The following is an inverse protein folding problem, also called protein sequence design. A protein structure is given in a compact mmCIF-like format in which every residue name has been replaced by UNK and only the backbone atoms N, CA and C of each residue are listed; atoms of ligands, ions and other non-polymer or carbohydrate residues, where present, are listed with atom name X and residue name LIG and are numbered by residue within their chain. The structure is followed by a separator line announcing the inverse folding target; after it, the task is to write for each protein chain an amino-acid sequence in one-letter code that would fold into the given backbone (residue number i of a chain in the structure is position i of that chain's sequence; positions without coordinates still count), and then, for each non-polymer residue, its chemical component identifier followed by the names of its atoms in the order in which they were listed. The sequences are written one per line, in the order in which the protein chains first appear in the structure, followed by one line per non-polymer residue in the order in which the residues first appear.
data_IF_943922616754
#
_entry.id   IF_943922616754
#
_cell.length_a   1.000
_cell.length_b   1.000
_cell.length_c   1.000
_cell.angle_alpha   90.00
_cell.angle_beta   90.00
_cell.angle_gamma   90.00
#
_symmetry.space_group_name_H-M   'P 1'
#
loop_
_entity.id
_entity.type
_entity.pdbx_description
1 polymer ?
#
# COMPACT_ATOMS: atom_id res chain seq x y z
N UNK A 1 -7.47 -2.93 -19.76
CA UNK A 1 -7.89 -3.13 -18.57
C UNK A 1 -9.51 -2.14 -18.75
N UNK A 2 -10.61 -3.23 -17.69
CA UNK A 2 -11.56 -2.24 -17.68
C UNK A 2 -11.88 -2.73 -16.86
N UNK A 3 -13.02 -1.45 -16.03
CA UNK A 3 -13.51 -1.45 -14.80
C UNK A 3 -15.19 -1.11 -14.65
N UNK A 4 -15.74 -1.06 -15.62
CA UNK A 4 -16.96 -0.87 -15.70
C UNK A 4 -17.46 -1.71 -15.01
N UNK A 5 -18.70 -0.94 -13.90
CA UNK A 5 -19.16 -1.94 -13.04
C UNK A 5 -18.62 -2.37 -11.60
N UNK A 6 -17.73 -2.11 -11.47
CA UNK A 6 -16.19 -2.73 -10.68
C UNK A 6 -16.23 -1.21 -9.77
N UNK A 7 -16.61 -1.29 -8.20
CA UNK A 7 -16.38 -0.58 -7.44
C UNK A 7 -15.18 -0.75 -6.66
N UNK A 8 -14.08 0.09 -6.85
CA UNK A 8 -12.80 0.16 -6.21
C UNK A 8 -12.47 0.78 -4.94
N UNK A 9 -11.97 0.98 -4.07
CA UNK A 9 -11.81 1.58 -3.11
C UNK A 9 -10.50 1.83 -3.04
N UNK A 10 -9.73 2.97 -3.08
CA UNK A 10 -8.41 3.79 -3.08
C UNK A 10 -7.81 4.25 -1.40
N UNK A 11 -7.13 4.19 -1.03
CA UNK A 11 -6.44 5.06 0.33
C UNK A 11 -5.33 5.70 -0.62
N UNK A 12 -5.36 7.25 0.18
CA UNK A 12 -3.92 8.35 -0.06
C UNK A 12 -4.86 9.18 -1.35
N UNK A 13 -6.00 9.55 -1.77
CA UNK A 13 -6.68 9.94 -2.71
C UNK A 13 -6.03 11.18 -2.91
N UNK A 14 -5.91 11.65 -1.85
CA UNK A 14 -5.45 13.69 -1.85
C UNK A 14 -4.40 13.78 -2.91
N UNK A 15 -3.48 13.39 -3.06
CA UNK A 15 -2.27 13.48 -3.75
C UNK A 15 -1.39 11.97 -3.97
N UNK A 16 -0.11 12.21 -5.26
CA UNK A 16 0.66 11.16 -5.70
C UNK A 16 0.13 10.08 -6.36
N UNK A 17 0.80 9.06 -5.69
CA UNK A 17 0.11 7.53 -6.38
C UNK A 17 -1.19 7.31 -6.21
N UNK A 18 -2.01 7.47 -5.04
CA UNK A 18 -3.61 7.43 -5.02
C UNK A 18 -4.28 8.27 -5.31
N UNK A 19 -3.81 9.30 -6.04
CA UNK A 19 -5.01 10.20 -6.47
C UNK A 19 -5.03 9.54 -8.17
N UNK A 20 -3.68 9.84 -8.62
CA UNK A 20 -3.40 8.79 -10.00
C UNK A 20 -4.15 7.71 -10.36
N UNK A 21 -4.15 6.83 -9.15
CA UNK A 21 -4.69 6.10 -9.32
C UNK A 21 -5.92 5.67 -9.27
N UNK A 22 -6.67 6.49 -8.80
CA UNK A 22 -8.09 6.80 -8.56
C UNK A 22 -8.49 7.49 -9.56
N UNK A 23 -7.91 8.42 -10.63
CA UNK A 23 -8.20 9.18 -11.96
C UNK A 23 -8.39 7.99 -12.98
N UNK A 24 -6.93 7.08 -12.90
CA UNK A 24 -6.71 6.30 -13.91
C UNK A 24 -7.95 5.29 -13.76
N UNK A 25 -8.46 4.78 -12.66
CA UNK A 25 -9.60 3.47 -12.46
C UNK A 25 -11.23 4.91 -13.12
N UNK A 26 -10.95 5.42 -12.26
CA UNK A 26 -12.10 6.35 -13.14
C UNK A 26 -12.33 6.55 -14.61
N UNK A 27 -11.56 6.89 -15.13
CA UNK A 27 -11.24 6.80 -16.72
C UNK A 27 -11.32 5.97 -17.32
N UNK A 28 -11.24 4.45 -16.42
CA UNK A 28 -11.24 3.18 -16.98
C UNK A 28 -12.71 2.17 -16.65
N UNK A 29 -13.96 3.50 -16.50
CA UNK A 29 -15.11 2.86 -16.03
C UNK A 29 -15.50 2.89 -14.41
N UNK A 30 -14.41 2.52 -13.28
CA UNK A 30 -14.63 1.76 -12.13
C UNK A 30 -15.69 3.24 -11.45
N UNK A 31 -16.30 2.57 -10.84
CA UNK A 31 -16.79 3.31 -9.90
C UNK A 31 -15.79 3.69 -7.95
N UNK A 32 -15.03 4.94 -7.72
CA UNK A 32 -14.07 4.75 -6.84
C UNK A 32 -14.60 6.00 -5.97
N UNK A 33 -14.03 5.03 -4.67
CA UNK A 33 -14.35 5.41 -3.11
C UNK A 33 -13.39 5.86 -2.38
N UNK A 34 -12.81 7.05 -2.47
CA UNK A 34 -11.43 7.53 -1.74
C UNK A 34 -11.76 7.32 -0.59
N UNK A 35 -10.07 6.92 0.07
CA UNK A 35 -10.25 7.08 1.47
C UNK A 35 -8.82 7.89 1.96
N UNK A 36 -8.99 9.26 2.59
CA UNK A 36 -7.95 9.79 2.82
C UNK A 36 -8.02 10.93 4.11
N UNK A 37 -6.78 11.36 4.71
CA UNK A 37 -7.11 12.33 6.07
C UNK A 37 -7.56 13.62 5.54
N UNK A 38 -7.24 13.63 4.22
CA UNK A 38 -7.57 15.11 3.51
C UNK A 38 -8.49 15.40 2.56
N UNK A 39 -9.27 16.05 2.43
CA UNK A 39 -9.94 16.34 1.19
C UNK A 39 -9.28 16.18 -0.40
N UNK A 40 -9.49 15.37 -1.47
CA UNK A 40 -9.08 15.33 -2.68
C UNK A 40 -9.46 16.59 -3.43
N UNK A 41 -8.42 17.00 -4.02
CA UNK A 41 -9.36 18.12 -5.09
C UNK A 41 -10.03 17.13 -6.38
N UNK A 42 -9.52 15.62 -6.75
CA UNK A 42 -10.02 15.47 -7.97
C UNK A 42 -11.85 14.40 -6.98
N UNK A 43 -12.77 14.92 -8.05
CA UNK A 43 -13.89 14.03 -8.22
C UNK A 43 -14.20 12.88 -7.74
N UNK A 44 -14.75 12.63 -6.94
CA UNK A 44 -14.81 10.97 -6.78
C UNK A 44 -16.35 10.78 -6.85
N UNK A 45 -16.56 9.32 -7.11
CA UNK A 45 -17.83 8.38 -7.22
C UNK A 45 -18.51 8.83 -5.06
N UNK A 46 -17.72 8.21 -4.81
CA UNK A 46 -17.56 8.73 -3.10
C UNK A 46 -16.43 9.05 -2.51
N UNK A 47 -16.36 10.02 -1.06
CA UNK A 47 -15.29 10.18 -0.01
C UNK A 47 -15.52 9.85 1.09
N UNK A 48 -14.93 9.37 1.58
CA UNK A 48 -14.85 8.75 2.99
C UNK A 48 -13.33 9.57 3.70
N UNK A 49 -13.38 10.50 4.77
CA UNK A 49 -12.28 10.99 5.63
C UNK A 49 -12.03 10.37 6.48
N UNK A 50 -11.01 9.73 6.94
CA UNK A 50 -10.34 8.60 7.75
C UNK A 50 -8.99 8.91 8.20
N UNK A 51 -8.90 8.74 9.19
CA UNK A 51 -6.94 8.62 9.95
C UNK A 51 -6.79 6.86 9.75
N UNK A 52 -6.18 6.39 9.31
CA UNK A 52 -5.35 4.84 9.05
C UNK A 52 -5.01 4.62 10.15
N UNK A 53 -4.73 5.49 10.73
CA UNK A 53 -3.68 5.55 12.25
C UNK A 53 -4.39 4.84 13.67
N UNK A 54 -5.82 5.28 13.09
CA UNK A 54 -6.81 5.39 14.18
C UNK A 54 -7.98 3.52 14.12
N UNK A 55 -8.27 3.19 14.51
CA UNK A 55 -8.65 1.26 13.79
C UNK A 55 -9.97 2.31 14.50
N UNK A 56 -10.51 2.39 15.36
CA UNK A 56 -11.87 3.20 15.57
C UNK A 56 -12.51 3.99 14.07
N UNK A 57 -11.49 4.59 14.02
CA UNK A 57 -12.22 5.45 12.49
C UNK A 57 -11.85 4.64 11.05
N UNK A 58 -11.09 3.50 11.11
CA UNK A 58 -11.40 2.88 10.58
C UNK A 58 -12.39 1.67 9.94
N UNK A 59 -12.89 1.52 11.22
CA UNK A 59 -14.43 0.81 11.72
C UNK A 59 -15.21 1.58 11.22
N UNK A 60 -15.74 2.54 11.66
CA UNK A 60 -16.86 4.16 11.42
C UNK A 60 -16.41 4.16 9.59
N UNK A 61 -15.14 4.04 8.63
CA UNK A 61 -15.01 3.89 7.76
C UNK A 61 -15.62 3.02 6.32
N UNK A 62 -15.12 1.66 7.28
CA UNK A 62 -15.86 0.71 6.90
C UNK A 62 -17.13 0.37 6.93
N UNK A 63 -17.70 0.89 7.99
CA UNK A 63 -19.21 1.34 8.20
C UNK A 63 -20.15 1.76 6.84
N UNK A 64 -19.40 2.90 6.63
CA UNK A 64 -19.77 3.70 5.25
C UNK A 64 -19.40 3.56 4.16
N UNK A 65 -18.92 2.57 3.84
CA UNK A 65 -18.35 1.96 2.79
C UNK A 65 -19.69 0.88 1.81
N UNK A 66 -19.69 0.36 0.47
CA UNK A 66 -20.74 -0.07 -0.11
C UNK A 66 -20.60 -1.84 0.67
N UNK A 67 -21.61 -2.55 0.72
CA UNK A 67 -21.63 -4.41 0.48
C UNK A 67 -20.60 -4.66 -0.41
N UNK A 68 -20.60 -4.07 -1.07
CA UNK A 68 -19.54 -5.10 -2.38
C UNK A 68 -18.35 -4.36 -2.72
N UNK A 69 -17.17 -4.84 -2.72
CA UNK A 69 -16.12 -3.97 -2.85
C UNK A 69 -15.53 -4.89 -3.93
N UNK A 70 -15.03 -4.52 -5.48
CA UNK A 70 -14.39 -5.64 -6.04
C UNK A 70 -13.18 -5.12 -6.61
N UNK A 71 -12.23 -4.30 -5.77
CA UNK A 71 -10.93 -4.35 -5.39
C UNK A 71 -10.56 -3.26 -4.33
N UNK A 72 -9.37 -3.15 -3.62
CA UNK A 72 -8.89 -2.17 -3.01
C UNK A 72 -7.10 -1.71 -3.18
N UNK A 73 -6.80 -0.64 -3.39
CA UNK A 73 -5.70 -0.42 -3.48
C UNK A 73 -5.57 0.76 -2.07
N UNK A 74 -4.15 0.07 -1.64
CA UNK A 74 -3.98 0.64 -0.10
C UNK A 74 -2.22 1.40 -0.51
N UNK A 75 -2.99 2.45 -0.81
CA UNK A 75 -1.69 3.27 -1.26
C UNK A 75 -1.21 4.62 -0.58
N UNK A 76 -2.23 4.75 0.60
CA UNK A 76 -1.56 6.04 1.87
C UNK A 76 -0.33 5.39 2.77
N UNK A 77 -0.01 6.36 2.92
CA UNK A 77 1.39 5.77 3.97
C UNK A 77 1.59 6.86 4.41
N UNK A 78 2.94 7.33 5.46
CA UNK A 78 4.07 8.08 5.93
C UNK A 78 5.65 7.79 5.32
N UNK A 79 6.03 9.45 5.61
CA UNK A 79 7.55 8.95 5.35
C UNK A 79 8.26 8.58 6.64
N UNK A 80 9.25 8.11 6.71
CA UNK A 80 10.05 7.79 8.11
C UNK A 80 10.12 9.07 8.92
N UNK A 81 10.27 10.27 8.02
CA UNK A 81 10.25 11.15 9.26
C UNK A 81 9.50 11.59 9.94
N UNK A 82 8.47 10.76 10.35
CA UNK A 82 7.31 10.84 11.24
C UNK A 82 7.81 9.80 11.84
N UNK A 83 7.12 10.55 13.30
CA UNK A 83 7.04 9.08 13.98
C UNK A 83 6.76 7.72 13.96
N UNK A 84 7.80 6.83 14.55
CA UNK A 84 7.86 5.47 14.41
C UNK A 84 6.15 4.84 14.49
N UNK A 85 5.57 5.09 15.46
CA UNK A 85 3.86 4.94 15.68
C UNK A 85 2.96 5.42 14.99
N UNK A 86 3.21 5.99 14.35
CA UNK A 86 2.59 6.94 13.37
C UNK A 86 2.98 6.12 12.32
N UNK A 87 4.04 6.10 11.63
CA UNK A 87 4.84 4.62 10.47
C UNK A 87 4.07 3.48 10.75
N UNK A 88 4.16 2.70 11.92
CA UNK A 88 3.71 1.84 11.99
C UNK A 88 1.97 1.81 12.04
N UNK A 89 1.50 2.34 12.35
CA UNK A 89 0.04 2.41 12.49
C UNK A 89 -0.63 2.42 11.00
N UNK A 90 -0.04 3.59 10.41
CA UNK A 90 -0.60 4.12 9.08
C UNK A 90 0.34 2.97 8.00
N UNK A 91 1.31 2.52 7.89
CA UNK A 91 1.69 2.09 6.78
C UNK A 91 2.31 0.22 6.61
N UNK A 92 1.40 -0.17 8.25
CA UNK A 92 1.05 -1.40 8.29
C UNK A 92 0.02 -1.90 8.68
N UNK A 93 -0.37 -1.54 10.16
CA UNK A 93 -1.63 -2.04 11.35
C UNK A 93 -2.44 -0.96 10.35
N UNK A 94 -2.74 -0.17 10.13
CA UNK A 94 -3.99 0.39 9.76
C UNK A 94 -4.56 -0.18 8.23
N UNK A 95 -3.66 -0.46 7.28
CA UNK A 95 -3.75 -0.77 5.93
C UNK A 95 -4.57 -2.34 6.16
N UNK A 96 -3.56 -3.16 7.34
CA UNK A 96 -4.03 -4.60 7.21
C UNK A 96 -5.41 -4.36 8.55
N UNK A 97 -5.25 -4.06 8.74
CA UNK A 97 -6.93 -3.69 9.81
C UNK A 97 -8.25 -3.36 8.44
N UNK A 98 -8.18 -2.25 7.39
CA UNK A 98 -8.74 -2.03 6.66
C UNK A 98 -8.94 -2.99 5.77
N UNK A 99 -7.82 -3.87 5.45
CA UNK A 99 -7.62 -5.32 4.48
C UNK A 99 -8.79 -5.95 5.00
N UNK A 100 -8.06 -6.51 6.13
CA UNK A 100 -9.25 -7.83 6.92
C UNK A 100 -10.88 -7.20 7.52
N UNK A 101 -11.16 -6.20 7.17
CA UNK A 101 -12.17 -5.59 7.39
C UNK A 101 -12.99 -6.07 6.58
N UNK A 102 -12.93 -5.38 4.72
CA UNK A 102 -13.23 -5.12 3.91
C UNK A 102 -13.14 -6.75 3.22
N UNK A 103 -12.07 -7.36 3.31
CA UNK A 103 -12.23 -8.55 3.07
C UNK A 103 -13.63 -9.95 2.83
N UNK A 104 -14.34 -9.52 3.80
CA UNK A 104 -15.75 -10.41 3.74
C UNK A 104 -16.61 -9.64 2.58
N UNK A 105 -16.48 -8.39 2.32
CA UNK A 105 -16.92 -7.46 0.87
C UNK A 105 -16.77 -8.04 -0.46
N UNK A 106 -15.77 -8.17 -0.35
CA UNK A 106 -15.08 -8.70 -1.57
C UNK A 106 -15.28 -10.30 -2.23
N UNK A 107 -15.90 -10.39 -3.67
CA UNK A 107 -16.31 -11.08 -4.76
C UNK A 107 -15.17 -11.91 -4.73
N UNK A 108 -15.51 -12.92 -4.85
CA UNK A 108 -14.43 -14.04 -6.28
C UNK A 108 -13.73 -13.01 -7.14
N UNK A 109 -12.69 -13.08 -7.69
CA UNK A 109 -11.64 -12.29 -8.43
C UNK A 109 -11.74 -10.78 -8.51
N UNK A 110 -12.20 -10.58 -6.67
CA UNK A 110 -11.31 -9.17 -6.34
C UNK A 110 -10.03 -9.19 -6.35
N UNK A 111 -9.14 -7.92 -5.98
CA UNK A 111 -8.06 -7.44 -6.05
C UNK A 111 -7.83 -6.86 -5.04
N UNK A 112 -6.40 -6.99 -4.16
CA UNK A 112 -6.09 -6.04 -3.15
C UNK A 112 -4.74 -5.75 -4.17
N UNK A 113 -4.21 -4.44 -3.88
CA UNK A 113 -2.71 -4.11 -4.23
C UNK A 113 -2.52 -3.32 -3.27
N UNK A 114 -1.46 -3.43 -2.31
CA UNK A 114 -0.37 -2.73 -1.25
C UNK A 114 0.83 -1.58 -1.95
N UNK A 115 0.59 -0.80 -1.77
CA UNK A 115 1.93 -0.26 -2.21
C UNK A 115 2.99 -0.21 -0.79
N UNK A 116 4.09 -0.96 -1.46
CA UNK A 116 5.41 -1.44 -0.59
C UNK A 116 6.30 -0.34 -1.20
N UNK A 117 7.87 -0.66 -0.95
CA UNK A 117 8.82 -0.08 -1.47
C UNK A 117 10.01 -0.54 -1.59
N UNK A 118 10.85 -0.84 -2.93
CA UNK A 118 12.11 -1.05 -3.32
C UNK A 118 12.81 -1.10 -1.55
N UNK A 119 12.91 -0.17 -1.08
CA UNK A 119 13.43 -0.21 0.60
C UNK A 119 12.82 -1.49 1.16
N UNK A 120 11.89 -2.19 0.78
CA UNK A 120 11.59 -3.36 1.72
C UNK A 120 12.34 -4.43 0.77
N UNK A 121 13.29 -4.40 0.21
CA UNK A 121 14.26 -5.50 -0.60
C UNK A 121 14.34 -6.20 0.83
N UNK A 122 14.93 -6.41 1.48
CA UNK A 122 15.68 -6.23 2.77
C UNK A 122 15.03 -7.86 3.54
N UNK A 123 13.55 -7.62 3.44
CA UNK A 123 12.44 -8.50 3.95
C UNK A 123 13.07 -10.05 4.49
N UNK A 124 13.71 -10.29 3.76
CA UNK A 124 14.15 -11.90 3.66
C UNK A 124 14.90 -12.32 5.04
N UNK A 125 16.32 -11.31 5.13
CA UNK A 125 16.70 -10.99 6.16
C UNK A 125 16.11 -10.96 7.86
N UNK A 126 14.60 -10.32 7.75
CA UNK A 126 13.88 -10.28 9.47
C UNK A 126 12.65 -11.22 8.78
N UNK A 127 12.73 -12.23 7.87
CA UNK A 127 11.44 -13.18 7.78
C UNK A 127 10.62 -13.75 8.96
N UNK A 128 11.54 -13.90 9.72
CA UNK A 128 10.62 -14.66 11.19
C UNK A 128 10.12 -13.45 11.94
N UNK A 129 10.61 -12.23 11.90
CA UNK A 129 10.12 -11.31 12.83
C UNK A 129 8.75 -10.45 12.15
N UNK A 130 9.05 -10.37 10.80
CA UNK A 130 8.30 -10.05 9.74
C UNK A 130 6.59 -11.21 10.06
N UNK A 131 7.09 -12.23 10.01
CA UNK A 131 5.60 -13.44 10.03
C UNK A 131 5.19 -13.29 11.64
N UNK A 132 6.03 -12.99 12.26
CA UNK A 132 5.76 -13.25 13.83
C UNK A 132 4.26 -11.96 13.90
N UNK A 133 5.34 -10.63 13.62
CA UNK A 133 3.98 -9.17 13.41
C UNK A 133 2.98 -9.70 12.89
N UNK A 134 3.01 -10.02 11.64
CA UNK A 134 1.95 -10.92 10.56
C UNK A 134 0.82 -11.85 11.33
N UNK A 135 1.09 -12.59 12.10
CA UNK A 135 0.31 -13.05 12.88
C UNK A 135 -0.25 -12.84 14.20
N UNK A 136 0.28 -11.58 14.57
CA UNK A 136 -0.85 -11.24 15.45
C UNK A 136 -1.94 -10.65 15.08
N UNK A 137 -3.31 -11.66 16.70
CA UNK A 137 -4.44 -11.42 16.18
C UNK A 137 -4.95 -9.67 15.87
N UNK A 138 -4.70 -9.02 14.88
CA UNK A 138 -5.72 -7.85 14.67
C UNK A 138 -4.51 -6.40 15.28
N UNK A 139 -4.84 -5.10 15.37
CA UNK A 139 -4.35 -3.68 14.99
C UNK A 139 -3.82 -3.93 16.89
N UNK A 140 -4.49 -3.80 17.77
CA UNK A 140 -4.08 -3.62 19.18
C UNK A 140 -2.55 -4.58 19.66
N UNK A 141 -3.11 -5.93 18.99
CA UNK A 141 -1.91 -7.12 19.29
C UNK A 141 -0.83 -6.81 18.58
N UNK A 142 -0.69 -5.91 17.47
CA UNK A 142 0.12 -5.37 16.52
C UNK A 142 0.82 -4.54 17.57
N UNK A 143 0.33 -3.77 17.52
CA UNK A 143 1.14 -2.27 18.58
C UNK A 143 1.42 -3.15 19.93
N UNK A 144 1.01 -4.02 20.30
CA UNK A 144 1.34 -4.38 21.63
C UNK A 144 3.16 -5.57 21.41
N UNK A 145 2.64 -6.17 20.00
CA UNK A 145 4.34 -6.69 19.49
C UNK A 145 5.38 -6.12 19.31
N UNK A 146 4.78 -4.70 18.43
CA UNK A 146 5.47 -3.52 18.55
C UNK A 146 6.51 -3.07 19.75
N UNK A 147 5.73 -2.99 21.04
CA UNK A 147 5.94 -2.14 21.98
C UNK A 147 7.45 -3.05 22.59
N UNK A 148 7.01 -4.23 22.22
CA UNK A 148 8.17 -5.50 22.70
C UNK A 148 9.49 -5.88 21.93
N UNK A 149 8.93 -5.13 20.98
CA UNK A 149 10.27 -5.71 19.84
C UNK A 149 10.15 -3.83 18.94
N UNK A 150 10.91 -3.55 19.52
CA UNK A 150 10.77 -1.62 19.03
C UNK A 150 11.91 -1.46 17.93
N UNK A 151 11.42 -0.62 17.11
CA UNK A 151 12.03 -0.70 15.53
C UNK A 151 12.37 0.82 15.80
N UNK A 152 13.73 1.14 15.07
CA UNK A 152 14.73 2.17 15.49
C UNK A 152 13.96 3.16 14.67
N UNK A 153 14.00 4.31 14.94
CA UNK A 153 13.11 5.85 14.20
C UNK A 153 14.03 5.05 12.32
N UNK A 154 15.72 5.59 12.46
CA UNK A 154 16.29 6.03 11.37
C UNK A 154 15.95 4.33 10.38
N UNK A 155 15.15 3.27 10.90
CA UNK A 155 14.98 2.30 9.76
C UNK A 155 13.53 1.99 10.09
N UNK A 156 12.59 2.37 10.30
CA UNK A 156 10.87 2.50 10.30
C UNK A 156 10.65 2.57 9.20
N UNK A 157 10.99 3.10 8.28
CA UNK A 157 9.75 2.64 7.05
C UNK A 157 10.55 1.76 6.61
N UNK A 158 11.31 1.64 6.03
CA UNK A 158 11.81 0.14 5.67
C UNK A 158 11.35 -1.35 6.13
N UNK A 159 11.24 -1.21 7.75
CA UNK A 159 10.73 -1.95 8.55
C UNK A 159 9.12 -2.42 8.10
N UNK A 160 8.88 -1.76 7.83
CA UNK A 160 7.12 -1.54 7.58
C UNK A 160 6.97 -1.54 6.09
N UNK A 161 7.45 -1.67 5.43
CA UNK A 161 7.75 -1.54 4.07
C UNK A 161 8.00 -3.21 3.72
N UNK A 162 8.89 -3.69 4.50
CA UNK A 162 9.54 -5.52 4.71
C UNK A 162 8.20 -6.12 5.21
N UNK A 163 7.64 -5.78 6.39
CA UNK A 163 6.41 -6.33 7.26
C UNK A 163 5.55 -6.15 6.19
N UNK A 164 5.07 -5.01 5.41
CA UNK A 164 3.90 -5.15 4.79
C UNK A 164 3.74 -6.48 3.47
N UNK A 165 5.16 -6.06 2.87
CA UNK A 165 5.80 -7.55 1.60
C UNK A 165 5.36 -8.85 2.39
N UNK A 166 5.97 -8.98 3.27
CA UNK A 166 5.65 -10.51 4.21
C UNK A 166 4.33 -10.88 4.42
N UNK A 167 3.45 -10.35 5.03
CA UNK A 167 1.95 -10.27 5.08
C UNK A 167 1.61 -10.10 3.99
N UNK A 168 1.74 -9.26 2.96
CA UNK A 168 0.79 -9.31 1.65
C UNK A 168 1.13 -10.78 0.91
N UNK A 169 2.68 -11.63 1.05
CA UNK A 169 2.94 -13.03 0.56
C UNK A 169 2.58 -14.18 1.32
N UNK A 170 2.50 -13.81 2.50
CA UNK A 170 1.75 -14.87 3.41
C UNK A 170 0.55 -15.41 3.56
N UNK A 171 -0.26 -13.41 3.63
CA UNK A 171 -1.62 -13.64 3.36
C UNK A 171 -2.36 -13.93 2.11
N UNK A 172 -1.71 -13.71 0.82
CA UNK A 172 -1.99 -13.85 -0.55
C UNK A 172 -3.02 -15.20 -1.00
N UNK A 173 -2.16 -16.27 -0.30
CA UNK A 173 -2.17 -17.89 -0.91
C UNK A 173 -3.83 -18.20 0.73
N UNK A 174 -3.91 -18.12 1.60
CA UNK A 174 -5.08 -18.30 2.36
C UNK A 174 -6.64 -17.47 1.87
N UNK A 175 -5.75 -15.94 1.65
CA UNK A 175 -7.14 -15.46 0.92
C UNK A 175 -7.85 -15.73 -0.50
N UNK A 176 -6.94 -16.06 -1.40
CA UNK A 176 -7.14 -16.41 -2.60
C UNK A 176 -7.85 -17.89 -2.26
N UNK A 177 -7.11 -18.41 -1.52
CA UNK A 177 -8.16 -20.15 -1.10
C UNK A 177 -9.47 -19.99 -0.65
N UNK A 178 -9.53 -18.86 0.31
CA UNK A 178 -10.84 -18.85 1.21
C UNK A 178 -12.17 -17.86 0.42
N UNK A 179 -11.14 -17.34 -0.47
CA UNK A 179 -12.15 -16.37 -1.02
C UNK A 179 -12.34 -15.64 -2.60
N UNK A 180 -11.27 -16.36 -3.06
CA UNK A 180 -11.03 -15.84 -4.69
C UNK A 180 -10.19 -14.86 -4.65
N UNK A 181 -9.79 -14.20 -3.63
CA UNK A 181 -9.26 -12.66 -3.60
C UNK A 181 -7.67 -12.69 -3.91
N UNK A 182 -7.13 -11.80 -4.51
CA UNK A 182 -5.81 -11.81 -4.97
C UNK A 182 -5.21 -10.24 -3.96
N UNK A 183 -4.01 -10.90 -3.73
CA UNK A 183 -3.31 -9.79 -2.89
C UNK A 183 -1.79 -9.50 -3.40
N UNK A 184 -1.39 -8.55 -4.07
CA UNK A 184 -0.37 -8.30 -4.68
C UNK A 184 0.57 -7.39 -3.65
N UNK A 185 2.00 -6.85 -4.09
CA UNK A 185 2.28 -5.58 -3.58
C UNK A 185 2.97 -5.12 -4.85
N UNK A 186 2.95 -3.64 -5.09
CA UNK A 186 3.74 -2.44 -6.04
C UNK A 186 4.90 -2.22 -5.06
N UNK A 187 5.76 -2.07 -5.34
CA UNK A 187 7.24 -1.85 -4.80
C UNK A 187 7.70 -0.52 -5.48
N UNK A 188 7.17 0.82 -5.57
CA UNK A 188 8.04 1.70 -6.37
C UNK A 188 9.54 2.11 -5.85
N UNK A 189 10.15 2.41 -7.00
CA UNK A 189 11.36 3.15 -6.60
C UNK A 189 11.15 4.98 -6.04
N UNK A 190 11.83 5.69 -6.18
CA UNK A 190 11.52 7.19 -6.03
C UNK A 190 10.83 7.49 -6.59
N UNK A 191 9.67 8.61 -6.79
CA UNK A 191 8.35 8.95 -7.10
C UNK A 191 8.42 10.45 -6.10
N UNK A 192 8.22 11.56 -7.80
CA UNK A 192 7.69 12.86 -7.54
C UNK A 192 6.13 12.81 -7.01
N UNK A 193 6.48 12.69 -5.71
CA UNK A 193 4.99 12.81 -4.57
C UNK A 193 5.41 13.99 -3.76
N UNK A 194 4.56 14.44 -2.81
CA UNK A 194 4.97 15.54 -2.16
C UNK A 194 6.20 14.95 -0.38
N UNK A 195 5.93 13.59 -0.63
CA UNK A 195 6.93 13.46 0.45
C UNK A 195 8.11 12.41 -0.32
N UNK A 196 8.70 13.11 -1.55
CA UNK A 196 9.86 13.09 -1.96
C UNK A 196 11.32 13.63 -1.24
N UNK A 197 10.35 14.84 -0.45
CA UNK A 197 11.43 15.71 0.12
C UNK A 197 12.06 14.93 1.36
N UNK A 198 11.13 14.34 1.86
CA UNK A 198 11.22 13.22 3.27
C UNK A 198 12.61 12.28 3.15
N UNK A 199 12.23 11.57 1.74
CA UNK A 199 13.34 10.40 1.44
C UNK A 199 14.63 10.72 0.96
N UNK A 200 15.09 12.49 0.49
CA UNK A 200 16.53 12.79 0.45
C UNK A 200 16.59 13.43 2.28
N UNK A 201 15.78 13.41 3.03
CA UNK A 201 16.61 13.73 4.51
C UNK A 201 16.31 12.24 5.34
N UNK A 202 15.82 11.32 5.15
CA UNK A 202 15.84 9.66 5.49
C UNK A 202 17.41 8.85 4.91
N UNK A 203 17.73 9.09 3.42
CA UNK A 203 18.25 8.37 3.21
C UNK A 203 19.88 9.26 2.85
N UNK A 204 19.59 10.29 3.05
CA UNK A 204 20.88 11.31 2.30
C UNK A 204 21.05 12.08 1.15
N UNK A 205 21.83 13.12 1.24
CA UNK A 205 21.85 13.80 -0.47
C UNK A 205 22.44 12.66 -1.88
N UNK A 206 23.48 12.25 -1.00
CA UNK A 206 24.45 11.43 -1.95
C UNK A 206 24.04 9.91 -2.55
N UNK A 207 23.04 9.35 -1.42
CA UNK A 207 22.07 8.10 -1.70
C UNK A 207 21.30 8.38 -2.66
N UNK A 208 20.85 9.16 -2.86
CA UNK A 208 19.67 9.83 -3.23
C UNK A 208 20.16 10.42 -4.66
N UNK A 209 21.23 11.23 -5.13
CA UNK A 209 22.12 11.26 -5.89
C UNK A 209 22.21 10.13 -6.35
N UNK A 210 23.17 9.30 -5.91
CA UNK A 210 23.39 8.04 -6.94
C UNK A 210 22.27 7.00 -7.73
N UNK A 211 21.30 7.16 -6.60
CA UNK A 211 19.87 6.62 -7.13
C UNK A 211 19.70 7.10 -8.51
N UNK A 212 19.48 8.38 -8.74
CA UNK A 212 19.09 8.87 -10.08
C UNK A 212 20.17 8.85 -10.73
N UNK A 213 20.92 8.70 -11.01
CA UNK A 213 21.83 8.47 -11.62
C UNK A 213 22.27 6.92 -12.16
N UNK A 214 21.61 6.39 -11.40
CA UNK A 214 20.97 4.34 -12.07
C UNK A 214 20.20 4.35 -12.60
N UNK A 215 19.02 5.21 -12.19
CA UNK A 215 17.39 5.37 -13.03
C UNK A 215 17.05 6.19 -13.81
N UNK A 216 17.71 7.28 -14.14
CA UNK A 216 17.91 8.66 -14.74
C UNK A 216 16.95 9.64 -14.12
N UNK A 217 15.88 9.70 -13.57
CA UNK A 217 14.90 10.59 -12.51
C UNK A 217 13.94 9.49 -11.58
N UNK A 218 13.48 10.04 -10.82
CA UNK A 218 12.18 9.70 -10.21
C UNK A 218 11.26 9.10 -10.87
N UNK A 219 10.44 8.13 -10.57
CA UNK A 219 8.73 8.14 -11.32
C UNK A 219 8.04 9.35 -11.53
N UNK A 220 6.95 9.46 -12.13
CA UNK A 220 5.91 10.61 -11.98
C UNK A 220 5.02 9.51 -11.46
N UNK A 221 3.90 9.61 -10.59
CA UNK A 221 3.03 8.91 -9.62
C UNK A 221 1.99 8.30 -11.02
N UNK A 222 1.93 8.72 -12.16
CA UNK A 222 1.08 8.39 -13.05
C UNK A 222 1.64 7.15 -14.00
N UNK A 223 3.02 6.69 -13.58
CA UNK A 223 3.84 5.69 -14.22
C UNK A 223 3.68 4.45 -13.14
N UNK A 224 2.85 4.67 -12.11
CA UNK A 224 3.31 3.68 -11.15
C UNK A 224 1.29 3.28 -10.82
N UNK A 225 0.70 4.34 -11.17
CA UNK A 225 -0.96 3.81 -11.47
C UNK A 225 -1.45 3.01 -11.88
N UNK A 226 -0.74 2.77 -13.49
CA UNK A 226 -1.02 1.76 -14.09
C UNK A 226 -1.06 0.26 -13.79
N UNK A 227 0.31 0.25 -12.96
CA UNK A 227 0.89 -1.14 -12.77
C UNK A 227 -0.09 -1.62 -11.50
N UNK A 228 -0.76 -0.72 -10.81
CA UNK A 228 -2.01 -0.55 -9.75
C UNK A 228 -2.89 -1.34 -9.98
N UNK A 229 -3.34 -0.63 -11.25
CA UNK A 229 -4.40 -0.71 -12.13
C UNK A 229 -4.29 -2.44 -12.86
N UNK A 230 -3.82 -2.76 -13.55
CA UNK A 230 -2.90 -4.23 -13.72
C UNK A 230 -3.03 -4.68 -12.66
N UNK A 231 -3.12 -4.93 -11.55
CA UNK A 231 -2.86 -6.00 -10.76
C UNK A 231 -4.03 -5.82 -9.82
N UNK A 232 -4.83 -4.79 -10.12
CA UNK A 232 -6.71 -4.69 -9.56
C UNK A 232 -7.55 -5.75 -10.53
N UNK A 233 -6.49 -5.66 -12.08
CA UNK A 233 -8.00 -6.00 -13.32
C UNK A 233 -7.63 -7.37 -13.48
N UNK A 234 -8.72 -7.95 -14.42
CA UNK A 234 -8.78 -9.53 -14.49
C UNK A 234 -7.90 -9.92 -15.47
N UNK A 235 -7.22 -8.39 -16.43
CA UNK A 235 -5.87 -9.27 -16.94
C UNK A 235 -4.65 -9.59 -15.85
N UNK A 236 -4.86 -9.63 -14.84
CA UNK A 236 -3.75 -10.06 -13.24
C UNK A 236 -4.48 -11.47 -12.51
N UNK A 237 -5.62 -12.31 -12.96
CA UNK A 237 -6.59 -13.33 -12.37
C UNK A 237 -5.46 -14.07 -12.19
N UNK A 238 -4.15 -14.22 -12.71
CA UNK A 238 -4.09 -15.34 -11.85
C UNK A 238 -2.40 -15.34 -11.43
N UNK A 239 -2.51 -13.65 -11.43
CA UNK A 239 -1.00 -12.86 -10.71
C UNK A 239 -1.50 -13.02 -8.87
N UNK A 240 -1.08 -13.73 -7.80
CA UNK A 240 -1.21 -13.29 -6.45
C UNK A 240 0.01 -13.96 -5.18
N UNK A 241 0.00 -13.05 -4.63
CA UNK A 241 1.86 -13.07 -3.56
C UNK A 241 2.73 -12.49 -4.57
N UNK A 242 2.79 -11.42 -5.47
CA UNK A 242 3.80 -11.13 -5.96
C UNK A 242 4.48 -10.11 -5.27
N UNK A 243 5.44 -9.26 -5.12
CA UNK A 243 6.13 -8.09 -4.97
C UNK A 243 6.54 -7.81 -5.88
N UNK A 244 6.33 -6.68 -6.79
CA UNK A 244 6.66 -6.14 -8.09
C UNK A 244 7.29 -4.82 -8.06
N UNK A 245 8.58 -4.53 -8.02
CA UNK A 245 9.33 -3.47 -8.32
C UNK A 245 8.93 -2.96 -9.36
N UNK A 246 8.67 -1.41 -9.32
CA UNK A 246 8.31 -0.72 -10.62
C UNK A 246 9.42 0.79 -10.16
N UNK A 247 10.58 0.85 -10.42
CA UNK A 247 11.31 1.57 -9.89
C UNK A 247 12.39 2.07 -10.86
N UNK A 248 12.01 1.89 -12.83
CA UNK A 248 12.65 2.23 -13.38
C UNK A 248 14.62 1.40 -13.48
N UNK A 249 14.63 -0.36 -13.19
CA UNK A 249 15.60 -1.20 -12.79
C UNK A 249 16.37 -0.76 -11.87
N UNK A 250 16.05 0.05 -11.39
CA UNK A 250 16.65 0.44 -10.27
C UNK A 250 17.27 -0.73 -9.07
N UNK A 251 15.93 -1.86 -8.40
CA UNK A 251 16.66 -2.94 -7.47
C UNK A 251 17.55 -3.71 -8.19
N UNK A 252 17.54 -3.95 -9.56
CA UNK A 252 18.04 -4.92 -10.75
C UNK A 252 20.03 -4.10 -10.58
N UNK A 253 20.60 -2.87 -10.16
CA UNK A 253 21.62 -2.71 -9.89
C UNK A 253 22.34 -3.04 -9.05
N UNK A 254 21.51 -3.62 -8.02
CA UNK A 254 22.08 -4.30 -6.18
C UNK A 254 22.23 -5.40 -6.56
N UNK A 255 22.24 -6.48 -7.71
CA UNK A 255 22.18 -8.03 -7.90
C UNK A 255 23.72 -7.72 -7.74
#
# INVERSE_FOLDING_TARGET
MDFHNKTIVVTGVASGIGSDTAKLLRLRGARVIGLDRNEPSLTLDGFVQVDLGEPAAIDAAVARLPERIDGLANVAGVPGTAPVDLVARVNYLGLRHLTLALAPRMPEGAGVVNIASILGAEWPQRLDLHKALAETPGFAAGEDWLRRHPVPQASCYQYFKEALIVWTLTQSQPLFLQRGVRMNCVAPGPVFTPILGDFVQMLGAERVQADQHRMKRPAYSDEIAPVVAFLLSDAARWISGVNLPVDGGLASTYV
#
